data_IF_978960074488
#
_entry.id   IF_978960074488
#
_cell.length_a   1.000
_cell.length_b   1.000
_cell.length_c   1.000
_cell.angle_alpha   90.00
_cell.angle_beta   90.00
_cell.angle_gamma   90.00
#
_symmetry.space_group_name_H-M   'P 1'
#
loop_
_entity.id
_entity.type
_entity.pdbx_description
1 polymer ?
#
# COMPACT_ATOMS: atom_id res chain seq x y z
N UNK A 1 -19.17 -4.65 9.50
CA UNK A 1 -17.85 -5.58 9.61
C UNK A 1 -16.66 -5.05 9.36
N UNK A 2 -16.03 -4.89 10.62
CA UNK A 2 -14.68 -4.76 11.12
C UNK A 2 -13.80 -5.81 10.93
N UNK A 3 -12.03 -5.54 10.60
CA UNK A 3 -11.08 -6.63 10.99
C UNK A 3 -10.14 -6.36 10.39
N UNK A 4 -9.50 -5.58 9.08
CA UNK A 4 -8.18 -5.54 8.34
C UNK A 4 -8.15 -4.52 7.95
N UNK A 5 -9.54 -3.52 7.61
CA UNK A 5 -9.22 -2.28 7.09
C UNK A 5 -9.02 -1.08 8.59
N UNK A 6 -8.70 -1.13 9.59
CA UNK A 6 -8.45 -0.95 10.97
C UNK A 6 -7.34 -1.11 11.38
N UNK A 7 -6.11 -1.40 10.69
CA UNK A 7 -4.91 -1.64 11.10
C UNK A 7 -3.66 -0.39 10.59
N UNK A 8 -4.39 0.14 9.46
CA UNK A 8 -3.63 0.80 9.32
C UNK A 8 -4.10 2.05 8.23
N UNK A 9 -4.16 3.79 9.04
CA UNK A 9 -4.39 4.93 8.45
C UNK A 9 -3.82 5.11 6.78
N UNK A 10 -4.51 5.88 6.20
CA UNK A 10 -3.90 6.43 5.00
C UNK A 10 -2.80 6.85 4.61
N UNK A 11 -2.33 7.97 6.02
CA UNK A 11 -1.14 8.46 5.87
C UNK A 11 0.17 6.51 6.04
N UNK A 12 -0.21 6.63 6.98
CA UNK A 12 0.28 5.14 7.40
C UNK A 12 0.67 4.13 5.60
N UNK A 13 -0.42 4.05 4.87
CA UNK A 13 -0.31 3.29 3.63
C UNK A 13 0.42 4.14 2.63
N UNK A 14 0.63 5.38 3.06
CA UNK A 14 1.19 6.37 1.58
C UNK A 14 3.03 6.68 2.27
N UNK A 15 3.00 6.09 3.45
CA UNK A 15 4.49 5.76 4.10
C UNK A 15 5.03 4.56 3.74
N UNK A 16 4.22 3.23 3.67
CA UNK A 16 4.79 2.17 3.31
C UNK A 16 4.51 1.98 1.79
N UNK A 17 3.94 2.35 0.83
CA UNK A 17 4.01 2.88 -0.53
C UNK A 17 5.73 3.37 -0.96
N UNK A 18 6.05 4.81 0.20
CA UNK A 18 7.56 5.55 -0.87
C UNK A 18 7.96 4.49 0.04
N UNK A 19 8.17 4.09 1.11
CA UNK A 19 9.45 2.97 1.57
C UNK A 19 9.55 1.78 0.38
N UNK A 20 8.60 0.92 0.39
CA UNK A 20 8.30 -0.14 -0.77
C UNK A 20 9.55 0.51 -2.19
N UNK A 21 8.62 1.37 -2.80
CA UNK A 21 9.48 1.86 -4.07
C UNK A 21 11.18 2.66 -3.62
N UNK A 22 11.19 3.17 -2.46
CA UNK A 22 13.00 3.50 -1.91
C UNK A 22 13.83 1.98 -2.28
N UNK A 23 13.19 0.88 -1.20
CA UNK A 23 13.84 -0.44 -1.36
C UNK A 23 14.10 -0.81 -2.85
N UNK A 24 12.99 -0.76 -3.72
CA UNK A 24 13.04 -1.22 -5.07
C UNK A 24 13.91 -0.76 -5.88
N UNK A 25 14.26 0.80 -5.63
CA UNK A 25 15.46 1.26 -6.21
C UNK A 25 16.90 1.20 -6.08
N UNK A 26 16.72 0.40 -5.01
CA UNK A 26 18.17 0.01 -4.01
C UNK A 26 19.31 -0.77 -5.25
N UNK A 27 20.65 -0.97 -5.29
CA UNK A 27 21.49 -1.34 -5.82
C UNK A 27 21.63 -2.65 -5.24
N UNK A 28 21.67 -4.12 -5.87
CA UNK A 28 21.31 -4.99 -5.35
C UNK A 28 20.51 -5.58 -4.78
N UNK A 29 19.50 -4.99 -5.59
CA UNK A 29 17.97 -5.96 -4.85
C UNK A 29 17.58 -7.42 -6.31
N UNK A 30 17.36 -8.33 -5.80
CA UNK A 30 17.46 -9.32 -6.76
C UNK A 30 16.08 -9.38 -7.45
N UNK A 31 15.98 -10.32 -8.24
CA UNK A 31 14.63 -10.11 -8.99
C UNK A 31 13.26 -11.01 -8.38
N UNK A 32 13.66 -11.82 -7.33
CA UNK A 32 12.59 -12.47 -6.28
C UNK A 32 12.19 -11.16 -5.38
N UNK A 33 13.11 -10.51 -4.99
CA UNK A 33 12.67 -9.25 -4.03
C UNK A 33 11.16 -8.28 -4.74
N UNK A 34 11.66 -7.84 -6.24
CA UNK A 34 10.83 -7.23 -6.80
C UNK A 34 10.34 -7.62 -7.05
N UNK A 35 9.90 -9.25 -7.27
CA UNK A 35 8.68 -9.55 -7.65
C UNK A 35 7.78 -9.32 -6.54
N UNK A 36 8.32 -9.89 -4.85
CA UNK A 36 7.85 -9.85 -4.05
C UNK A 36 6.91 -8.39 -3.37
N UNK A 37 8.35 -7.60 -3.79
CA UNK A 37 8.22 -5.72 -3.22
C UNK A 37 7.05 -5.46 -4.22
N UNK A 38 6.99 -5.37 -6.00
CA UNK A 38 5.40 -5.21 -6.81
C UNK A 38 4.20 -6.14 -6.17
N UNK A 39 4.51 -7.13 -5.38
CA UNK A 39 2.75 -7.89 -5.13
C UNK A 39 2.20 -7.27 -3.72
N UNK A 40 3.32 -6.57 -3.00
CA UNK A 40 3.03 -6.02 -2.04
C UNK A 40 2.63 -4.52 -2.46
N UNK A 41 3.25 -4.14 -3.10
CA UNK A 41 3.11 -2.23 -3.60
C UNK A 41 1.59 -2.36 -4.43
N UNK A 42 1.40 -3.56 -4.76
CA UNK A 42 -0.26 -3.87 -5.65
C UNK A 42 -1.62 -3.67 -4.97
N UNK A 43 -0.84 -4.19 -3.30
CA UNK A 43 -1.70 -4.65 -2.42
C UNK A 43 -1.77 -2.90 -1.27
N UNK A 44 -0.83 -2.25 -1.37
CA UNK A 44 -0.91 -1.06 -1.02
C UNK A 44 -2.05 0.13 -1.69
N UNK A 45 -1.60 -0.04 -2.95
CA UNK A 45 -2.48 0.86 -3.93
C UNK A 45 -4.19 0.74 -3.69
N UNK A 46 -4.57 -0.95 -4.03
CA UNK A 46 -5.86 -1.52 -3.48
C UNK A 46 -6.76 -0.75 -2.48
N UNK A 47 -5.47 -0.80 -1.43
CA UNK A 47 -5.94 -0.41 0.03
C UNK A 47 -6.35 1.34 0.16
N UNK A 48 -5.18 1.99 -0.73
CA UNK A 48 -5.52 3.43 -0.70
C UNK A 48 -6.57 3.54 -1.52
N UNK A 49 -6.91 2.98 -2.34
CA UNK A 49 -7.72 3.08 -3.36
C UNK A 49 -9.74 2.98 -2.41
N UNK A 50 -9.60 1.78 -1.91
CA UNK A 50 -10.74 1.30 -1.20
C UNK A 50 -10.95 2.43 0.30
N UNK A 51 -9.81 2.68 0.79
CA UNK A 51 -10.08 3.71 1.73
C UNK A 51 -10.52 5.44 0.84
N UNK A 52 -9.94 5.62 -0.19
CA UNK A 52 -10.71 6.94 -0.56
C UNK A 52 -11.86 6.14 -1.15
N UNK A 53 -12.45 5.55 -1.73
CA UNK A 53 -13.79 4.93 -2.16
C UNK A 53 -14.73 4.88 -0.97
N UNK A 54 -14.29 4.43 -0.06
CA UNK A 54 -15.30 4.94 1.51
C UNK A 54 -15.10 5.91 2.26
N UNK A 55 -14.53 6.27 1.53
CA UNK A 55 -14.40 8.47 2.24
C UNK A 55 -14.90 8.82 1.18
N UNK A 56 -15.36 8.48 0.36
CA UNK A 56 -15.97 9.43 -0.75
C UNK A 56 -17.35 9.16 -0.46
N UNK A 57 -17.91 7.53 0.02
CA UNK A 57 -18.91 7.07 -0.17
C UNK A 57 -19.89 7.84 1.52
N UNK A 58 -18.95 8.23 2.11
CA UNK A 58 -19.21 8.51 3.43
C UNK A 58 -19.34 10.37 3.37
N UNK A 59 -19.53 11.33 2.26
CA UNK A 59 -19.58 12.29 1.80
C UNK A 59 -21.25 12.53 2.04
N UNK A 60 -22.09 12.04 0.99
CA UNK A 60 -23.26 12.61 0.55
C UNK A 60 -24.32 11.93 2.34
#
# INVERSE_FOLDING_TARGET
>A
MSGILAKFTYKQLHTMKHAILKYMLRDGITEEDFKIEQALLLKINYLIEEMKTSNKINKN
#
